data_IF_025740831640
#
_entry.id   IF_025740831640
#
_cell.length_a   1.000
_cell.length_b   1.000
_cell.length_c   1.000
_cell.angle_alpha   90.00
_cell.angle_beta   90.00
_cell.angle_gamma   90.00
#
_symmetry.space_group_name_H-M   'P 1'
#
loop_
_entity.id
_entity.type
_entity.pdbx_description
1 polymer ?
#
# COMPACT_ATOMS: atom_id res chain seq x y z
N UNK A 1 -12.57 10.79 2.66
CA UNK A 1 -11.41 9.69 2.24
C UNK A 1 -11.31 8.97 3.31
N UNK A 2 -10.96 7.72 3.96
CA UNK A 2 -11.16 6.89 5.16
C UNK A 2 -9.61 6.76 5.29
N UNK A 3 -9.09 6.91 4.00
CA UNK A 3 -7.34 6.55 3.77
C UNK A 3 -6.92 7.74 2.63
N UNK A 4 -6.12 7.99 3.45
CA UNK A 4 -5.09 9.79 2.89
C UNK A 4 -4.79 8.72 0.85
N UNK A 5 -4.36 7.91 1.52
CA UNK A 5 -2.86 6.97 0.42
C UNK A 5 -3.60 6.02 -0.99
N UNK A 6 -4.99 5.91 -0.52
CA UNK A 6 -5.88 5.54 -1.21
C UNK A 6 -6.96 7.00 -1.80
N UNK A 7 -6.75 8.07 -1.62
CA UNK A 7 -7.13 9.39 -2.57
C UNK A 7 -6.37 9.45 -3.54
N UNK A 8 -5.13 9.56 -2.85
CA UNK A 8 -3.48 10.07 -3.54
C UNK A 8 -3.37 9.22 -4.68
N UNK A 9 -3.38 7.82 -4.84
CA UNK A 9 -3.47 6.97 -5.62
C UNK A 9 -4.33 7.30 -6.31
N UNK A 10 -5.57 7.60 -6.42
CA UNK A 10 -6.46 7.61 -7.67
C UNK A 10 -6.58 9.31 -7.68
N UNK A 11 -6.40 10.03 -7.14
CA UNK A 11 -6.46 11.30 -7.79
C UNK A 11 -5.31 12.01 -8.27
N UNK A 12 -4.01 11.40 -7.62
CA UNK A 12 -2.92 12.40 -7.83
C UNK A 12 -1.40 11.08 -7.72
N UNK A 13 -1.73 9.81 -8.70
CA UNK A 13 -0.31 9.12 -8.60
C UNK A 13 1.05 9.26 -8.52
N UNK A 14 1.17 10.61 -9.49
CA UNK A 14 2.55 10.65 -9.64
C UNK A 14 3.00 11.69 -8.71
N UNK A 15 2.26 12.25 -7.39
CA UNK A 15 2.86 12.77 -6.36
C UNK A 15 3.28 11.38 -5.24
N UNK A 16 2.68 10.81 -5.58
CA UNK A 16 3.17 9.08 -4.99
C UNK A 16 4.76 8.60 -5.62
N UNK A 17 4.90 8.54 -6.97
CA UNK A 17 6.19 8.58 -7.62
C UNK A 17 7.38 9.36 -6.92
N UNK A 18 7.07 10.88 -7.44
CA UNK A 18 7.68 11.81 -6.89
C UNK A 18 8.16 11.84 -5.43
N UNK A 19 7.35 11.44 -4.39
CA UNK A 19 7.54 10.97 -3.34
C UNK A 19 8.72 9.76 -2.81
N UNK A 20 8.70 8.67 -3.73
CA UNK A 20 9.29 7.75 -3.78
C UNK A 20 10.74 7.98 -4.33
N UNK A 21 10.77 8.63 -5.57
CA UNK A 21 12.06 9.88 -5.61
C UNK A 21 12.55 10.20 -5.00
N UNK A 22 12.12 11.05 -3.99
CA UNK A 22 12.96 11.98 -3.06
C UNK A 22 13.50 10.91 -2.16
N UNK A 23 12.32 9.80 -1.86
CA UNK A 23 13.65 9.16 -0.23
C UNK A 23 14.96 8.04 -1.18
N UNK A 24 14.50 7.62 -2.06
CA UNK A 24 15.75 7.08 -2.66
C UNK A 24 16.77 7.99 -3.49
N UNK A 25 16.76 9.29 -3.61
CA UNK A 25 17.75 10.74 -4.02
C UNK A 25 18.53 10.57 -2.52
N UNK A 26 17.35 11.38 -1.32
CA UNK A 26 17.90 11.27 -0.40
C UNK A 26 18.90 9.84 0.44
N UNK A 27 19.04 9.08 -0.17
CA UNK A 27 19.44 7.74 0.02
C UNK A 27 19.23 6.73 1.01
N UNK A 28 17.70 6.49 0.90
CA UNK A 28 17.17 5.27 1.78
C UNK A 28 17.25 3.82 1.09
N UNK A 29 18.03 3.49 1.78
CA UNK A 29 17.95 1.67 1.52
C UNK A 29 16.58 0.76 1.36
N UNK A 30 16.04 1.62 1.53
CA UNK A 30 14.40 0.65 1.54
C UNK A 30 13.05 1.81 1.74
N UNK A 31 12.48 1.60 0.70
CA UNK A 31 11.15 2.52 0.19
C UNK A 31 9.77 1.45 0.21
N UNK A 32 8.81 2.22 0.81
CA UNK A 32 7.18 1.66 1.04
C UNK A 32 6.41 1.85 0.21
N UNK A 33 5.57 0.76 -0.54
CA UNK A 33 4.05 1.09 -1.26
C UNK A 33 3.62 1.90 -0.18
N UNK A 34 2.64 2.68 -1.13
CA UNK A 34 1.75 3.39 -0.45
C UNK A 34 0.38 2.99 -0.28
N UNK A 35 0.90 1.60 0.44
CA UNK A 35 -0.44 0.59 0.39
C UNK A 35 -0.52 -0.03 2.34
N UNK A 36 -0.03 0.94 3.10
CA UNK A 36 -0.63 0.66 4.58
C UNK A 36 -1.95 0.55 4.77
N UNK A 37 -2.97 1.65 4.37
CA UNK A 37 -4.55 2.33 4.52
C UNK A 37 -4.92 1.22 3.00
N UNK A 38 -4.11 1.31 2.12
CA UNK A 38 -4.71 0.74 0.75
C UNK A 38 -5.39 -0.71 1.28
N UNK A 39 -6.60 -1.19 1.50
CA UNK A 39 -7.17 -1.93 1.52
C UNK A 39 -8.52 -2.22 0.14
N UNK A 40 -8.88 -3.15 0.03
CA UNK A 40 -10.26 -3.16 -1.21
C UNK A 40 -11.17 -3.17 -0.18
N UNK A 41 -11.20 -3.20 1.00
CA UNK A 41 -12.42 -3.29 1.51
C UNK A 41 -12.69 -1.53 2.10
N UNK A 42 -11.79 -0.84 1.96
CA UNK A 42 -11.63 1.02 2.51
C UNK A 42 -12.18 1.11 1.45
N UNK A 43 -10.89 0.88 0.12
CA UNK A 43 -11.59 1.59 -1.01
C UNK A 43 -13.10 1.24 -1.40
N UNK A 44 -13.44 0.24 -1.20
CA UNK A 44 -14.80 0.12 -2.06
C UNK A 44 -15.84 0.79 -1.20
N UNK A 45 -15.70 1.01 0.33
CA UNK A 45 -16.44 1.65 1.26
C UNK A 45 -16.29 3.43 1.01
N UNK A 46 -14.94 4.20 0.35
CA UNK A 46 -14.49 5.39 0.04
C UNK A 46 -15.16 5.53 -1.60
N UNK A 47 -15.34 4.47 -2.41
CA UNK A 47 -15.48 4.41 -3.85
C UNK A 47 -16.66 3.33 -3.89
N UNK A 48 -17.74 3.72 -4.01
CA UNK A 48 -19.05 2.67 -4.15
C UNK A 48 -19.12 2.18 -5.65
N UNK A 49 -18.42 3.04 -6.94
CA UNK A 49 -18.22 2.44 -8.10
C UNK A 49 -17.35 1.71 -8.59
N UNK A 50 -16.44 1.25 -7.42
CA UNK A 50 -15.27 0.36 -7.90
C UNK A 50 -16.08 -1.22 -7.74
N UNK A 51 -15.63 -1.68 -8.37
CA UNK A 51 -15.47 -3.26 -8.44
C UNK A 51 -14.52 -3.90 -7.74
N UNK A 52 -14.55 -5.44 -6.71
CA UNK A 52 -13.64 -5.85 -6.17
C UNK A 52 -12.24 -5.62 -6.74
N UNK A 53 -12.36 -6.13 -8.37
CA UNK A 53 -11.30 -6.45 -9.05
C UNK A 53 -10.73 -4.60 -9.05
N UNK A 54 -11.54 -3.89 -9.38
CA UNK A 54 -10.90 -2.45 -9.61
C UNK A 54 -10.32 -1.60 -8.34
N UNK A 55 -10.60 -1.97 -7.18
CA UNK A 55 -9.85 -1.69 -5.85
C UNK A 55 -8.47 -2.59 -5.68
N UNK A 56 -8.47 -4.13 -6.04
CA UNK A 56 -7.15 -4.91 -5.92
C UNK A 56 -6.26 -4.45 -7.11
N UNK A 57 -6.92 -4.15 -8.22
CA UNK A 57 -6.10 -3.45 -9.15
C UNK A 57 -5.52 -2.18 -8.66
N UNK A 58 -5.56 -1.33 -7.83
CA UNK A 58 -5.23 0.05 -7.12
C UNK A 58 -4.44 -0.32 -6.54
N UNK A 59 -4.75 -1.24 -5.86
CA UNK A 59 -3.44 -2.30 -4.55
C UNK A 59 -2.00 -2.48 -5.49
N UNK A 60 -2.57 -3.03 -6.29
CA UNK A 60 -1.18 -3.73 -7.08
C UNK A 60 -0.70 -2.52 -7.86
N UNK A 61 -1.16 -1.75 -8.25
CA UNK A 61 -0.55 -0.55 -8.91
C UNK A 61 0.33 0.59 -8.10
N UNK A 62 -0.37 0.78 -6.59
CA UNK A 62 0.19 1.36 -5.53
C UNK A 62 2.26 0.42 -5.26
N UNK A 63 1.84 -0.71 -5.73
CA UNK A 63 2.96 -1.73 -5.26
C UNK A 63 4.09 -1.36 -6.49
N UNK A 64 3.41 -1.78 -7.59
CA UNK A 64 3.94 -1.61 -9.39
C UNK A 64 4.96 -0.17 -9.28
N UNK A 65 3.93 0.91 -8.75
CA UNK A 65 4.80 2.15 -9.02
C UNK A 65 5.96 2.46 -8.00
N UNK A 66 5.54 2.00 -7.12
CA UNK A 66 7.17 2.10 -6.07
C UNK A 66 8.25 0.74 -6.54
N UNK A 67 8.49 -0.09 -6.85
CA UNK A 67 9.25 -0.79 -7.92
C UNK A 67 9.44 -0.39 -9.23
N UNK A 68 8.90 0.41 -10.17
CA UNK A 68 9.27 0.64 -10.94
C UNK A 68 9.94 1.97 -10.47
N UNK A 69 10.11 2.62 -9.70
CA UNK A 69 10.56 3.73 -9.60
C UNK A 69 12.10 3.68 -9.01
N UNK A 70 11.74 2.69 -8.04
CA UNK A 70 13.17 1.79 -7.81
C UNK A 70 14.07 1.28 -8.67
N UNK A 71 13.00 0.55 -9.84
CA UNK A 71 14.21 0.47 -11.00
C UNK A 71 14.92 1.11 -11.87
N UNK A 72 14.09 2.23 -11.96
CA UNK A 72 14.60 3.68 -12.60
C UNK A 72 16.03 4.34 -12.24
N UNK A 73 15.78 4.77 -10.75
CA UNK A 73 16.63 4.69 -9.77
C UNK A 73 18.07 4.02 -9.94
N UNK A 74 18.10 2.51 -10.03
CA UNK A 74 18.63 1.58 -9.48
C UNK A 74 19.61 1.54 -11.06
N UNK A 75 18.91 2.04 -12.19
CA UNK A 75 19.81 2.00 -13.03
C UNK A 75 20.81 2.96 -13.66
N UNK A 76 19.66 4.38 -13.01
CA UNK A 76 20.40 5.17 -13.27
C UNK A 76 21.93 5.40 -12.28
N UNK A 77 21.66 5.10 -11.15
CA UNK A 77 22.77 5.06 -9.81
C UNK A 77 23.90 4.12 -9.80
N UNK A 78 23.07 2.98 -9.75
CA UNK A 78 24.08 1.21 -9.69
C UNK A 78 23.77 1.03 -8.14
N UNK A 79 23.35 2.10 -7.64
CA UNK A 79 22.87 1.64 -5.91
C UNK A 79 21.35 0.52 -6.15
N UNK A 80 21.15 -0.38 -4.90
CA UNK A 80 20.27 -0.59 -5.05
C UNK A 80 19.29 -0.42 -3.70
N UNK A 81 18.08 -0.87 -3.94
CA UNK A 81 16.86 -0.47 -2.88
C UNK A 81 15.88 -1.44 -3.00
N UNK A 82 15.66 -1.58 -1.46
CA UNK A 82 14.60 -2.85 -1.44
C UNK A 82 13.28 -2.07 -1.09
N UNK A 83 11.83 -2.80 -2.15
CA UNK A 83 10.98 -2.31 -1.57
C UNK A 83 9.44 -3.22 -0.89
N UNK A 84 9.33 -2.37 0.10
CA UNK A 84 8.78 -3.05 1.05
C UNK A 84 7.16 -2.72 1.11
N UNK A 85 6.38 -3.97 1.10
CA UNK A 85 4.85 -3.65 1.08
C UNK A 85 4.28 -3.67 2.73
N UNK A 86 4.18 -2.63 2.92
CA UNK A 86 3.52 -2.25 4.23
C UNK A 86 1.98 -3.34 4.25
N UNK A 87 1.83 -4.11 4.99
CA UNK A 87 0.29 -4.72 5.53
C UNK A 87 -0.06 -4.39 6.69
N UNK A 88 -0.99 -3.14 6.20
CA UNK A 88 -1.75 -2.26 7.37
C UNK A 88 -2.42 -3.23 8.57
N UNK A 89 -2.55 -2.76 10.23
CA UNK A 89 -3.08 -3.14 11.32
C UNK A 89 -4.84 -3.57 10.50
N UNK A 90 -5.01 -4.52 11.01
CA UNK A 90 -6.53 -4.81 10.97
C UNK A 90 -6.98 -3.66 11.79
N UNK A 91 -6.72 -2.55 12.41
CA UNK A 91 -7.44 -1.34 13.30
C UNK A 91 -7.45 -0.38 12.28
N UNK A 92 -7.01 -0.61 11.11
CA UNK A 92 -7.17 0.65 10.03
C UNK A 92 -8.50 0.56 9.44
N UNK A 93 -8.76 -0.93 9.37
CA UNK A 93 -10.27 -0.72 8.94
C UNK A 93 -11.27 -0.28 10.00
N UNK A 94 -11.01 0.21 11.28
CA UNK A 94 -12.00 0.90 12.23
C UNK A 94 -12.22 2.45 12.19
N UNK A 95 -10.68 2.98 11.99
CA UNK A 95 -10.71 4.40 11.33
C UNK A 95 -10.94 5.22 12.96
N UNK A 96 -10.65 4.42 13.88
CA UNK A 96 -11.12 5.56 15.14
C UNK A 96 -9.50 5.33 16.25
N UNK A 97 -8.57 4.85 15.40
CA UNK A 97 -7.39 5.02 16.22
C UNK A 97 -6.83 3.81 16.95
N UNK A 98 -7.52 2.45 17.05
CA UNK A 98 -7.39 1.66 17.80
C UNK A 98 -5.95 0.48 17.72
N UNK A 99 -5.38 0.98 15.84
CA UNK A 99 -3.75 1.14 15.57
C UNK A 99 -2.91 1.16 16.57
N UNK A 100 -3.00 2.29 17.74
CA UNK A 100 -1.65 2.81 18.41
C UNK A 100 -2.33 2.36 20.07
N UNK A 101 -3.65 1.53 20.16
CA UNK A 101 -4.17 0.97 21.61
C UNK A 101 -4.59 -0.41 21.49
N UNK A 102 -4.73 -1.20 20.15
CA UNK A 102 -4.59 -2.60 20.53
C UNK A 102 -6.32 -2.89 20.86
N UNK A 103 -7.07 -2.14 21.22
CA UNK A 103 -8.37 -2.00 22.03
C UNK A 103 -9.37 -3.23 21.05
N UNK A 104 -9.53 -3.79 20.07
CA UNK A 104 -10.18 -3.67 19.16
C UNK A 104 -10.48 -6.46 19.69
N UNK A 105 -11.38 -6.30 19.01
CA UNK A 105 -11.77 -7.78 19.36
C UNK A 105 -11.60 -8.23 18.04
N UNK A 106 -10.25 -9.22 17.55
CA UNK A 106 -9.99 -9.89 16.63
C UNK A 106 -9.36 -11.32 16.79
N UNK A 107 -9.60 -12.26 16.69
CA UNK A 107 -9.50 -13.65 16.54
C UNK A 107 -8.24 -14.21 15.76
N UNK A 108 -7.67 -14.79 15.82
CA UNK A 108 -7.00 -15.59 14.29
C UNK A 108 -7.63 -16.35 12.92
N UNK A 109 -8.81 -16.42 13.53
CA UNK A 109 -10.09 -16.93 12.18
C UNK A 109 -10.20 -15.77 11.48
N UNK A 110 -10.28 -14.40 12.13
CA UNK A 110 -10.61 -13.21 11.57
C UNK A 110 -8.85 -12.63 10.94
N UNK A 111 -7.97 -12.54 11.66
CA UNK A 111 -6.77 -12.16 11.27
C UNK A 111 -6.34 -13.08 10.11
N UNK A 112 -6.01 -14.22 9.83
CA UNK A 112 -5.44 -14.96 8.65
C UNK A 112 -5.96 -14.53 7.80
N UNK A 113 -7.81 -14.63 7.65
CA UNK A 113 -8.01 -14.35 6.18
C UNK A 113 -7.97 -12.62 6.00
N UNK A 114 -7.98 -12.09 7.07
CA UNK A 114 -7.81 -10.57 6.42
C UNK A 114 -6.53 -10.33 5.54
N UNK A 115 -5.42 -11.00 6.45
CA UNK A 115 -3.87 -10.86 5.87
C UNK A 115 -4.19 -11.50 5.00
N UNK A 116 -4.38 -13.00 4.36
CA UNK A 116 -4.19 -13.51 3.33
C UNK A 116 -4.59 -12.97 2.09
N UNK A 117 -5.68 -12.25 2.27
CA UNK A 117 -6.56 -11.75 0.82
C UNK A 117 -5.63 -10.51 0.65
N UNK A 118 -4.87 -9.55 1.87
CA UNK A 118 -4.03 -8.94 0.95
C UNK A 118 -2.51 -9.50 0.47
N UNK A 119 -2.05 -10.47 0.68
CA UNK A 119 -0.58 -11.17 0.36
C UNK A 119 -1.58 -11.60 -0.96
N UNK A 120 -2.51 -12.20 -1.01
CA UNK A 120 -2.49 -12.93 -2.41
C UNK A 120 -2.68 -11.99 -4.07
N UNK A 121 -3.48 -10.51 -3.33
CA UNK A 121 -3.45 -9.49 -4.16
C UNK A 121 -1.84 -8.92 -4.38
N UNK A 122 -1.07 -8.99 -3.61
CA UNK A 122 0.38 -8.38 -3.70
C UNK A 122 1.42 -9.17 -3.68
N UNK A 123 1.32 -10.25 -4.18
CA UNK A 123 2.57 -11.34 -3.86
C UNK A 123 3.18 -11.35 -5.02
N UNK A 124 2.59 -11.24 -6.45
CA UNK A 124 3.39 -11.27 -7.45
C UNK A 124 4.33 -10.00 -8.35
N UNK A 125 3.55 -8.65 -7.07
CA UNK A 125 4.47 -7.35 -7.96
C UNK A 125 5.56 -6.90 -7.09
N UNK A 126 6.36 -7.69 -5.90
CA UNK A 126 7.81 -7.42 -5.86
C UNK A 126 9.17 -7.53 -6.33
N UNK A 127 9.00 -7.92 -8.01
CA UNK A 127 9.70 -8.23 -8.47
C UNK A 127 10.50 -7.37 -8.92
#
# INVERSE_FOLDING_TARGET
FRSWSGSVLIRNPDSLRTIHRRYLEAGADMIQSATYQARPELLLADYPTFSREDAEELVRFAVRMAVEERNRWETETSKRCTVAVPLGSYAVILGDGAEYRGNYEATASILEPFYNSIMDVVKFEQR
#
